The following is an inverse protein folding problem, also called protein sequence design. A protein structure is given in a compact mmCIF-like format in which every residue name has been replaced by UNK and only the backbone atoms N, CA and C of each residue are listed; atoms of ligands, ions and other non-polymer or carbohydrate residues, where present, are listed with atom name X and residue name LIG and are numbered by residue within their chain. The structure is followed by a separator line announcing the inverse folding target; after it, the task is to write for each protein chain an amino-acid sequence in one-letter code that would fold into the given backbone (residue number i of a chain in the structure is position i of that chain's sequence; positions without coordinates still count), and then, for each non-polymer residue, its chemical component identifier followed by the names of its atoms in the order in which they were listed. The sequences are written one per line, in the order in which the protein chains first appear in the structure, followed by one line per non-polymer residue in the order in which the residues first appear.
data_IF_897134206421
#
_entry.id   IF_897134206421
#
_cell.length_a   1.000
_cell.length_b   1.000
_cell.length_c   1.000
_cell.angle_alpha   90.00
_cell.angle_beta   90.00
_cell.angle_gamma   90.00
#
_symmetry.space_group_name_H-M   'P 1'
#
loop_
_entity.id
_entity.type
_entity.pdbx_description
1 polymer ?
#
# COMPACT_ATOMS: atom_id res chain seq x y z
N UNK A 1 -13.58 3.12 -24.05
CA UNK A 1 -13.44 3.81 -23.20
C UNK A 1 -12.42 3.71 -22.46
N UNK A 2 -11.78 4.79 -23.06
CA UNK A 2 -10.74 5.43 -22.14
C UNK A 2 -10.77 5.67 -20.60
N UNK A 3 -10.16 4.71 -19.72
CA UNK A 3 -10.18 4.81 -18.41
C UNK A 3 -9.94 5.98 -17.48
N UNK A 4 -10.68 6.48 -16.96
CA UNK A 4 -10.68 7.55 -16.12
C UNK A 4 -10.39 6.70 -14.84
N UNK A 5 -9.04 6.21 -14.97
CA UNK A 5 -8.65 5.66 -13.61
C UNK A 5 -8.20 6.60 -12.60
N UNK A 6 -8.81 6.69 -11.99
CA UNK A 6 -8.59 7.86 -10.44
C UNK A 6 -7.03 7.70 -10.43
N UNK A 7 -5.62 8.82 -10.64
CA UNK A 7 -4.89 9.05 -10.25
C UNK A 7 -3.88 8.48 -9.02
N UNK A 8 -4.77 8.87 -8.16
CA UNK A 8 -4.23 8.15 -6.86
C UNK A 8 -4.98 6.56 -6.75
N UNK A 9 -5.50 6.20 -7.48
CA UNK A 9 -5.77 4.57 -7.76
C UNK A 9 -4.29 4.06 -8.19
N UNK A 10 -3.82 4.42 -9.54
CA UNK A 10 -2.81 4.25 -10.16
C UNK A 10 -1.71 4.30 -9.69
N UNK A 11 -1.47 5.75 -8.32
CA UNK A 11 -0.13 6.00 -8.26
C UNK A 11 0.13 4.83 -6.77
N UNK A 12 -1.26 4.18 -6.25
CA UNK A 12 -1.53 3.54 -5.19
C UNK A 12 -0.48 1.80 -4.91
N UNK A 13 -1.55 1.95 -6.78
CA UNK A 13 -1.06 0.05 -6.92
C UNK A 13 0.27 -0.05 -7.97
N UNK A 14 0.98 1.06 -8.15
CA UNK A 14 2.38 1.40 -8.38
C UNK A 14 3.05 0.95 -7.17
N UNK A 15 2.68 2.19 -6.32
CA UNK A 15 3.83 1.90 -5.06
C UNK A 15 3.64 0.40 -4.04
N UNK A 16 1.98 -0.22 -3.99
CA UNK A 16 1.79 -1.67 -3.69
C UNK A 16 2.65 -2.78 -4.43
N UNK A 17 2.59 -2.40 -5.63
CA UNK A 17 3.46 -3.49 -6.91
C UNK A 17 4.61 -3.45 -6.42
N UNK A 18 5.30 -2.43 -6.16
CA UNK A 18 6.83 -2.05 -5.64
C UNK A 18 7.71 -2.58 -4.39
N UNK A 19 6.39 -2.24 -3.56
CA UNK A 19 6.82 -3.22 -2.33
C UNK A 19 6.66 -4.57 -2.42
N UNK A 20 5.42 -5.29 -3.08
CA UNK A 20 5.49 -7.31 -3.16
C UNK A 20 6.62 -7.31 -3.35
N UNK A 21 7.27 -6.63 -4.58
CA UNK A 21 8.61 -6.99 -5.31
C UNK A 21 9.71 -6.93 -4.39
N UNK A 22 9.50 -5.86 -3.37
CA UNK A 22 11.05 -5.66 -2.71
C UNK A 22 10.96 -6.96 -1.99
N UNK A 23 9.45 -6.77 -0.75
CA UNK A 23 9.22 -7.98 0.13
C UNK A 23 9.82 -9.44 -0.56
N UNK A 24 9.49 -9.53 -2.27
CA UNK A 24 9.63 -10.71 -2.65
C UNK A 24 11.22 -11.36 -2.87
N UNK A 25 12.21 -10.19 -2.78
CA UNK A 25 13.47 -10.08 -2.74
C UNK A 25 13.99 -10.34 -1.31
N UNK A 26 13.38 -9.89 -0.82
CA UNK A 26 14.00 -10.40 0.95
C UNK A 26 14.38 -11.94 1.13
N UNK A 27 15.45 -12.40 1.38
CA UNK A 27 16.03 -13.60 1.71
C UNK A 27 15.31 -14.38 3.36
N UNK A 28 15.48 -13.33 4.04
CA UNK A 28 15.06 -13.27 5.54
C UNK A 28 13.40 -14.41 5.56
N UNK A 29 13.31 -15.24 6.49
CA UNK A 29 11.96 -16.00 6.49
C UNK A 29 11.37 -14.66 7.77
N UNK A 30 10.38 -13.76 7.04
CA UNK A 30 9.71 -13.01 7.79
C UNK A 30 8.56 -13.55 7.87
N UNK A 31 8.56 -13.72 9.33
CA UNK A 31 7.31 -14.83 9.98
C UNK A 31 5.96 -14.26 9.38
N UNK A 32 5.96 -12.50 9.69
CA UNK A 32 4.50 -12.20 9.61
C UNK A 32 4.30 -11.71 7.91
N UNK A 33 5.16 -12.12 7.30
CA UNK A 33 5.04 -12.04 5.76
C UNK A 33 3.79 -12.39 4.82
N UNK A 34 3.12 -12.89 5.04
CA UNK A 34 2.04 -13.96 4.55
C UNK A 34 0.89 -12.24 4.77
N UNK A 35 1.13 -12.13 5.93
CA UNK A 35 0.12 -11.21 6.91
C UNK A 35 0.15 -9.85 5.94
N UNK A 36 1.85 -9.52 5.75
CA UNK A 36 1.68 -8.10 5.21
C UNK A 36 1.48 -8.26 3.90
N UNK A 37 1.39 -9.33 2.87
CA UNK A 37 1.46 -9.10 1.29
C UNK A 37 -0.45 -9.68 1.77
N UNK A 38 -1.21 -10.06 2.52
CA UNK A 38 -2.58 -10.08 2.66
C UNK A 38 -3.12 -8.61 2.88
N UNK A 39 -2.30 -7.97 3.67
CA UNK A 39 -2.78 -6.63 3.71
C UNK A 39 -2.51 -5.83 2.44
N UNK A 40 -1.60 -5.96 1.93
CA UNK A 40 -0.92 -5.55 0.67
C UNK A 40 -2.33 -5.66 -0.70
N UNK A 41 -3.09 -6.98 -0.54
CA UNK A 41 -3.90 -7.16 -1.55
C UNK A 41 -4.97 -6.20 -1.00
N UNK A 42 -5.67 -6.20 0.53
CA UNK A 42 -6.58 -5.83 0.62
C UNK A 42 -6.99 -4.45 0.44
N UNK A 43 -5.43 -3.87 0.50
CA UNK A 43 -5.44 -2.32 0.41
C UNK A 43 -5.76 -1.99 -1.78
N UNK A 44 -5.16 -2.54 -2.15
CA UNK A 44 -4.91 -3.33 -3.92
C UNK A 44 -6.53 -3.07 -4.14
N UNK A 45 -7.66 -3.92 -3.58
CA UNK A 45 -8.69 -4.53 -3.57
C UNK A 45 -9.50 -2.87 -3.22
N UNK A 46 -9.29 -2.43 -1.95
CA UNK A 46 -9.80 -1.04 -1.67
C UNK A 46 -9.79 0.02 -2.30
N UNK A 47 -8.75 0.53 -2.99
CA UNK A 47 -8.51 1.41 -4.40
C UNK A 47 -9.20 1.14 -5.55
N UNK A 48 -9.34 -0.26 -5.69
CA UNK A 48 -10.08 -0.51 -7.26
C UNK A 48 -11.07 -0.53 -6.91
N UNK A 49 -11.67 -1.00 -5.93
CA UNK A 49 -13.61 -0.53 -5.83
C UNK A 49 -13.64 0.69 -5.45
N UNK A 50 -13.42 1.66 -5.57
CA UNK A 50 -14.11 3.12 -6.04
C UNK A 50 -14.49 3.80 -4.58
N UNK A 51 -14.66 2.93 -3.30
CA UNK A 51 -15.03 3.69 -2.26
C UNK A 51 -13.97 3.22 -1.07
N UNK A 52 -12.30 4.06 -1.24
CA UNK A 52 -11.52 4.18 -0.68
C UNK A 52 -11.61 4.60 0.89
N UNK A 53 -11.88 3.50 1.91
CA UNK A 53 -12.16 3.95 3.54
C UNK A 53 -10.92 4.28 4.34
N UNK A 54 -10.63 5.58 3.91
CA UNK A 54 -9.39 5.91 4.40
C UNK A 54 -8.76 5.21 6.08
N UNK A 55 -9.67 5.50 6.70
CA UNK A 55 -9.48 4.85 8.60
C UNK A 55 -9.28 3.19 8.10
N UNK A 56 -9.56 2.74 7.39
CA UNK A 56 -9.24 1.07 7.13
C UNK A 56 -7.66 0.99 6.39
N UNK A 57 -7.68 1.79 5.81
CA UNK A 57 -6.12 2.36 4.61
C UNK A 57 -4.98 2.38 5.60
N UNK A 58 -5.28 3.28 6.84
CA UNK A 58 -4.69 3.49 7.29
C UNK A 58 -4.57 2.31 8.59
N UNK A 59 -5.83 1.60 8.77
CA UNK A 59 -5.13 0.72 9.72
C UNK A 59 -4.07 -0.70 9.18
N UNK A 60 -4.36 -0.99 7.74
CA UNK A 60 -3.63 -2.05 6.52
C UNK A 60 -1.93 -1.39 6.97
N UNK A 61 -1.82 0.04 6.60
CA UNK A 61 -0.31 0.26 6.98
C UNK A 61 -0.24 0.25 8.39
N UNK A 62 -0.77 0.00 9.27
CA UNK A 62 0.09 -0.22 10.33
C UNK A 62 0.40 -1.77 10.78
N UNK A 63 -0.86 -2.40 10.16
CA UNK A 63 -0.53 -3.91 9.80
C UNK A 63 0.79 -4.22 9.23
N UNK A 64 1.10 -3.68 8.12
CA UNK A 64 1.91 -4.05 7.00
C UNK A 64 3.54 -3.62 8.21
N UNK A 65 3.06 -2.42 8.59
CA UNK A 65 4.03 -1.58 8.64
C UNK A 65 5.10 -2.77 10.56
N UNK A 66 4.14 -3.30 11.31
CA UNK A 66 4.14 -4.13 12.35
C UNK A 66 4.75 -5.21 11.88
N UNK A 67 4.25 -6.02 10.77
CA UNK A 67 4.44 -7.25 10.14
C UNK A 67 6.07 -7.10 9.72
N UNK A 68 6.84 -6.35 8.70
CA UNK A 68 8.04 -5.80 8.14
C UNK A 68 8.85 -5.45 8.79
N UNK A 69 8.43 -4.77 10.30
CA UNK A 69 9.32 -4.39 11.42
C UNK A 69 9.92 -3.19 10.54
N UNK A 70 11.28 -2.82 11.52
CA UNK A 70 11.98 -1.75 10.74
C UNK A 70 13.32 -2.29 10.17
N UNK A 71 12.81 -2.74 8.74
CA UNK A 71 13.58 -3.76 8.00
C UNK A 71 13.71 -1.99 7.09
N UNK A 72 15.15 -1.68 7.06
CA UNK A 72 15.81 -0.46 5.80
C UNK A 72 15.27 -0.71 4.72
N UNK A 73 15.47 -1.87 4.16
CA UNK A 73 15.82 -2.43 3.01
C UNK A 73 13.93 -1.99 1.91
N UNK A 74 13.20 -1.90 3.04
CA UNK A 74 11.99 -2.09 2.20
C UNK A 74 11.16 -0.56 2.85
N UNK A 75 11.79 0.20 3.72
CA UNK A 75 11.09 1.57 3.99
C UNK A 75 10.82 2.80 3.24
N UNK A 76 12.14 2.62 2.04
CA UNK A 76 11.54 3.34 0.86
C UNK A 76 9.84 3.30 0.22
N UNK A 77 9.92 2.20 -0.55
CA UNK A 77 8.74 1.05 -0.67
C UNK A 77 7.67 1.37 0.23
N UNK A 78 7.59 0.93 1.11
CA UNK A 78 6.43 1.52 2.37
C UNK A 78 6.06 3.12 2.55
N UNK A 79 7.20 4.02 2.55
CA UNK A 79 7.10 5.25 2.49
C UNK A 79 6.32 5.80 1.40
N UNK A 80 6.03 4.82 0.07
CA UNK A 80 5.58 5.49 -0.99
C UNK A 80 4.53 4.65 -1.01
N UNK A 81 3.85 3.40 -0.58
CA UNK A 81 2.69 3.42 -0.35
C UNK A 81 1.67 4.24 0.80
N UNK A 82 2.37 4.64 2.27
CA UNK A 82 1.41 5.68 3.12
C UNK A 82 1.42 6.76 1.89
N UNK A 83 2.09 7.51 1.30
CA UNK A 83 1.79 9.33 0.41
C UNK A 83 1.03 8.50 -0.23
N UNK A 84 0.94 7.57 -0.87
CA UNK A 84 -0.13 7.42 -2.01
C UNK A 84 -1.76 7.21 -1.06
N UNK A 85 -1.54 6.66 0.24
CA UNK A 85 -3.14 5.88 0.70
C UNK A 85 -3.34 7.66 1.25
N UNK A 86 -1.96 8.39 1.19
CA UNK A 86 -2.56 9.86 2.27
C UNK A 86 -3.92 10.98 0.97
N UNK A 87 -2.49 10.84 -0.35
CA UNK A 87 -3.96 11.53 -1.39
C UNK A 87 -5.35 11.20 -1.08
N UNK A 88 -5.77 9.85 -0.57
CA UNK A 88 -7.61 10.03 -0.51
C UNK A 88 -7.73 10.41 0.74
N UNK A 89 -6.92 11.08 1.53
CA UNK A 89 -7.53 11.74 2.82
C UNK A 89 -7.39 12.99 2.42
N UNK A 90 -6.44 13.81 1.54
CA UNK A 90 -6.68 15.27 1.21
C UNK A 90 -8.22 15.35 0.64
N UNK A 91 -8.60 16.51 1.34
CA UNK A 91 -9.34 17.43 0.12
C UNK A 91 -8.89 17.54 -1.28
N UNK A 92 -9.95 17.50 -1.92
CA UNK A 92 -9.59 18.09 -3.23
C UNK A 92 -9.38 19.47 -3.13
N UNK A 93 -8.15 19.71 -3.67
CA UNK A 93 -7.36 20.91 -3.90
C UNK A 93 -8.85 21.62 -5.08
N UNK A 94 -9.24 22.35 -4.77
CA UNK A 94 -10.37 22.92 -6.06
C UNK A 94 -9.06 24.07 -6.86
#
# INVERSE_FOLDING_TARGET
TGSDEDPRVAELRMAVSRLRRELAGLRAEFPDRPIAEDELAALDAMAVSGVPEIPRMRRSLLLIAGAIGSVSAVAAALREVRNAVDLFGEPPRG
#
